data_IF_711575707900
#
_entry.id   IF_711575707900
#
_cell.length_a   1.000
_cell.length_b   1.000
_cell.length_c   1.000
_cell.angle_alpha   90.00
_cell.angle_beta   90.00
_cell.angle_gamma   90.00
#
_symmetry.space_group_name_H-M   'P 1'
#
loop_
_entity.id
_entity.type
_entity.pdbx_description
1 polymer ?
#
# COMPACT_ATOMS: atom_id res chain seq x y z
N UNK A 1 15.32 -3.92 -3.42
CA UNK A 1 14.30 -3.12 -3.32
C UNK A 1 14.96 -1.70 -2.45
N UNK A 2 14.99 -0.98 -3.05
CA UNK A 2 14.92 0.74 -2.17
C UNK A 2 13.57 1.10 -1.18
N UNK A 3 13.24 1.00 0.21
CA UNK A 3 11.97 1.61 0.44
C UNK A 3 12.64 3.06 1.30
N UNK A 4 11.28 3.94 1.40
CA UNK A 4 11.19 4.76 2.11
C UNK A 4 10.18 5.00 3.31
N UNK A 5 10.54 4.75 4.31
CA UNK A 5 9.70 4.45 5.49
C UNK A 5 9.60 5.83 6.32
N UNK A 6 8.14 6.69 6.39
CA UNK A 6 8.30 7.38 7.32
C UNK A 6 6.89 7.49 8.26
N UNK A 7 7.01 7.92 9.53
CA UNK A 7 5.45 7.88 10.63
C UNK A 7 5.07 9.59 10.91
N UNK A 8 4.04 9.60 11.00
CA UNK A 8 3.36 11.34 11.63
C UNK A 8 2.31 10.97 12.76
N UNK A 9 3.14 11.03 13.96
CA UNK A 9 2.18 11.52 15.10
C UNK A 9 1.13 12.27 14.98
N UNK A 10 0.20 12.04 15.45
CA UNK A 10 -1.03 13.13 15.60
C UNK A 10 -1.92 12.62 13.96
N UNK A 11 -1.34 12.20 13.32
CA UNK A 11 -1.92 12.08 11.35
C UNK A 11 -2.39 10.81 10.97
N UNK A 12 -3.44 10.89 10.41
CA UNK A 12 -4.15 10.01 9.57
C UNK A 12 -3.76 9.48 8.56
N UNK A 13 -4.56 8.43 7.80
CA UNK A 13 -4.11 7.65 6.78
C UNK A 13 -4.45 8.71 5.03
N UNK A 14 -5.51 9.79 5.67
CA UNK A 14 -5.82 10.48 4.78
C UNK A 14 -4.92 11.60 4.67
N UNK A 15 -4.48 12.04 5.63
CA UNK A 15 -3.53 13.21 5.62
C UNK A 15 -2.53 12.57 4.94
N UNK A 16 -2.13 11.58 5.20
CA UNK A 16 -0.83 10.69 4.38
C UNK A 16 -1.30 10.70 3.26
N UNK A 17 -2.61 10.83 2.46
CA UNK A 17 -2.35 10.75 1.43
C UNK A 17 -2.23 12.30 0.31
N UNK A 18 -2.89 12.96 1.38
CA UNK A 18 -2.48 14.52 0.37
C UNK A 18 -0.83 15.03 1.35
N UNK A 19 -0.02 14.21 2.25
CA UNK A 19 1.50 13.84 2.21
C UNK A 19 2.32 13.09 0.30
N UNK A 20 1.75 12.38 0.03
CA UNK A 20 1.42 11.66 -1.11
C UNK A 20 1.61 12.97 -2.14
N UNK A 21 0.29 13.39 -2.36
CA UNK A 21 0.49 14.20 -3.67
C UNK A 21 1.40 15.64 -3.23
N UNK A 22 1.82 15.91 -2.37
CA UNK A 22 2.51 16.84 -1.81
C UNK A 22 4.10 17.03 -2.61
N UNK A 23 4.73 15.36 -2.20
CA UNK A 23 5.50 14.79 -2.30
C UNK A 23 6.09 14.51 -3.52
N UNK A 24 5.12 13.61 -4.62
CA UNK A 24 5.50 13.71 -6.10
C UNK A 24 5.43 14.86 -6.09
N UNK A 25 4.48 15.59 -6.24
CA UNK A 25 4.11 17.45 -6.85
C UNK A 25 5.98 17.69 -6.56
N UNK A 26 6.28 17.56 -5.55
CA UNK A 26 7.45 18.47 -5.28
C UNK A 26 8.21 17.71 -6.04
N UNK A 27 8.85 16.36 -6.49
CA UNK A 27 9.53 16.01 -7.02
C UNK A 27 9.59 15.95 -8.84
N UNK A 28 8.38 16.46 -9.01
CA UNK A 28 7.76 16.56 -10.44
C UNK A 28 8.11 17.98 -10.92
N UNK A 29 8.07 19.04 -10.16
CA UNK A 29 8.91 20.66 -10.15
C UNK A 29 9.87 20.32 -10.31
N UNK A 30 11.13 19.77 -9.05
CA UNK A 30 12.67 19.88 -9.18
C UNK A 30 12.86 18.98 -10.29
N UNK A 31 12.50 17.95 -11.09
CA UNK A 31 13.19 17.44 -12.00
C UNK A 31 12.45 18.50 -13.71
N UNK A 32 11.74 19.23 -13.49
CA UNK A 32 10.98 20.23 -14.74
C UNK A 32 10.38 19.01 -15.29
N UNK A 33 9.55 18.14 -14.70
CA UNK A 33 8.35 18.04 -15.89
C UNK A 33 7.20 18.66 -16.01
N UNK A 34 6.24 18.70 -17.22
CA UNK A 34 5.23 19.55 -17.29
C UNK A 34 3.31 19.18 -16.47
N UNK A 35 3.98 18.52 -15.17
CA UNK A 35 3.14 18.13 -14.57
C UNK A 35 2.40 16.77 -15.63
N UNK A 36 3.21 16.10 -16.45
CA UNK A 36 2.88 15.09 -17.34
C UNK A 36 3.99 14.16 -17.65
N UNK A 37 3.52 12.87 -16.64
CA UNK A 37 4.61 11.66 -17.10
C UNK A 37 4.17 10.59 -18.14
N UNK A 38 5.52 10.53 -18.97
CA UNK A 38 5.21 9.66 -20.15
C UNK A 38 6.17 7.70 -19.59
N UNK A 39 4.71 7.28 -19.40
CA UNK A 39 5.20 5.58 -19.11
C UNK A 39 4.87 4.84 -20.02
N UNK A 40 5.46 3.74 -20.77
CA UNK A 40 5.18 2.69 -21.53
C UNK A 40 4.68 3.42 -22.03
N UNK A 41 4.64 4.30 -22.77
CA UNK A 41 4.21 4.92 -24.08
C UNK A 41 2.30 5.52 -23.50
N UNK A 42 1.82 5.80 -22.42
CA UNK A 42 0.96 6.56 -21.32
C UNK A 42 1.69 7.70 -20.93
N UNK A 43 0.72 8.95 -21.54
CA UNK A 43 0.67 9.65 -20.47
C UNK A 43 -0.46 10.09 -19.45
N UNK A 44 0.39 10.15 -18.43
CA UNK A 44 -0.32 9.90 -16.94
C UNK A 44 0.19 11.71 -16.19
N UNK A 45 -1.46 11.70 -16.01
CA UNK A 45 -1.25 13.62 -15.41
C UNK A 45 -0.89 13.59 -13.78
N UNK A 46 0.07 13.90 -13.39
CA UNK A 46 0.25 13.99 -11.89
C UNK A 46 -0.50 14.98 -10.66
N UNK A 47 -0.97 16.41 -11.77
CA UNK A 47 -1.91 16.89 -10.98
C UNK A 47 -2.87 16.35 -10.09
N UNK A 48 -2.53 17.04 -9.17
CA UNK A 48 -3.79 16.38 -7.85
C UNK A 48 -4.87 17.65 -7.95
N UNK A 49 -6.24 16.79 -7.52
CA UNK A 49 -6.24 15.61 -6.56
C UNK A 49 -6.46 14.67 -6.88
N UNK A 50 -6.08 13.40 -6.38
CA UNK A 50 -5.87 12.18 -7.40
C UNK A 50 -6.90 11.50 -6.84
N UNK A 51 -8.13 10.72 -7.29
CA UNK A 51 -9.02 9.97 -7.33
C UNK A 51 -9.01 9.12 -6.21
N UNK A 52 -9.78 8.70 -5.22
CA UNK A 52 -9.87 7.81 -4.10
C UNK A 52 -11.29 6.35 -4.53
N UNK A 53 -10.41 5.39 -4.58
CA UNK A 53 -11.76 4.51 -4.67
C UNK A 53 -11.25 3.03 -3.72
N UNK A 54 -12.27 2.55 -3.14
CA UNK A 54 -12.52 1.93 -2.36
C UNK A 54 -12.53 0.54 -2.95
N UNK A 55 -11.25 -0.31 -2.34
CA UNK A 55 -11.13 -1.67 -2.14
C UNK A 55 -12.37 -2.02 -2.96
N UNK A 56 -13.69 -2.42 -2.18
CA UNK A 56 -14.87 -2.97 -2.84
C UNK A 56 -15.37 -2.46 -3.98
N UNK A 57 -15.24 -0.84 -4.46
CA UNK A 57 -15.42 -0.33 -5.48
C UNK A 57 -14.77 -0.75 -7.20
N UNK A 58 -13.58 -1.32 -6.65
CA UNK A 58 -12.84 -1.64 -7.43
C UNK A 58 -13.33 -3.30 -7.85
N UNK A 59 -13.81 -4.17 -6.94
CA UNK A 59 -14.19 -5.23 -7.25
C UNK A 59 -15.46 -4.96 -7.79
N UNK A 60 -16.39 -4.32 -7.52
CA UNK A 60 -17.60 -4.07 -8.65
C UNK A 60 -17.36 -3.78 -9.72
N UNK A 61 -16.26 -2.72 -9.98
CA UNK A 61 -15.95 -2.20 -11.28
C UNK A 61 -14.89 -3.07 -12.36
N UNK A 62 -14.00 -3.96 -11.58
CA UNK A 62 -12.71 -4.32 -12.62
C UNK A 62 -13.15 -6.36 -12.39
N UNK A 63 -13.80 -6.63 -11.00
CA UNK A 63 -13.70 -7.79 -10.35
C UNK A 63 -14.38 -8.63 -11.27
N UNK A 64 -13.91 -10.00 -11.42
CA UNK A 64 -14.97 -10.90 -12.29
C UNK A 64 -15.86 -11.42 -11.38
N UNK A 65 -15.55 -11.50 -10.08
CA UNK A 65 -16.61 -11.52 -8.83
C UNK A 65 -16.39 -10.48 -7.66
N UNK A 66 -17.01 -10.66 -6.73
CA UNK A 66 -17.68 -9.39 -5.78
C UNK A 66 -16.46 -10.09 -5.02
N UNK A 67 -16.28 -8.74 -3.96
CA UNK A 67 -15.12 -8.77 -2.58
C UNK A 67 -15.43 -9.81 -1.62
N UNK A 68 -16.54 -10.19 -1.36
CA UNK A 68 -16.97 -10.77 -0.44
C UNK A 68 -16.72 -12.78 -1.37
N UNK A 69 -17.13 -12.80 -2.28
CA UNK A 69 -16.65 -14.05 -2.86
C UNK A 69 -15.46 -14.35 -3.04
N UNK A 70 -14.66 -13.50 -3.24
CA UNK A 70 -12.99 -13.39 -3.61
C UNK A 70 -12.92 -13.90 -2.15
N UNK A 71 -12.71 -12.85 -1.14
CA UNK A 71 -12.09 -13.12 0.62
C UNK A 71 -13.14 -14.56 0.63
N UNK A 72 -14.09 -15.51 0.53
CA UNK A 72 -14.89 -16.81 0.81
C UNK A 72 -13.83 -17.67 0.30
N UNK A 73 -12.80 -17.17 -1.20
CA UNK A 73 -13.03 -18.25 -1.85
C UNK A 73 -11.11 -18.61 -2.24
N UNK A 74 -10.49 -17.54 -0.89
CA UNK A 74 -9.14 -16.96 -1.32
C UNK A 74 -8.59 -16.94 -2.43
N UNK A 75 -9.16 -15.89 -2.83
CA UNK A 75 -9.03 -15.53 -4.16
C UNK A 75 -8.97 -14.08 -4.61
N UNK A 76 -8.72 -13.36 -3.59
CA UNK A 76 -8.84 -12.11 -3.36
C UNK A 76 -7.57 -11.54 -4.29
N UNK A 77 -6.15 -11.99 -3.65
CA UNK A 77 -5.24 -11.71 -3.97
C UNK A 77 -4.64 -12.06 -5.58
N UNK A 78 -5.46 -13.16 -5.93
CA UNK A 78 -5.22 -13.58 -7.50
C UNK A 78 -6.06 -12.12 -8.25
N UNK A 79 -7.59 -11.91 -8.32
CA UNK A 79 -8.16 -10.64 -8.78
C UNK A 79 -7.38 -9.79 -8.50
N UNK A 80 -6.75 -9.33 -7.12
CA UNK A 80 -6.52 -7.93 -7.43
C UNK A 80 -5.27 -7.91 -8.07
N UNK A 81 -4.32 -8.69 -8.37
CA UNK A 81 -3.46 -8.55 -9.55
C UNK A 81 -3.67 -8.84 -10.81
N UNK A 82 -4.70 -10.00 -11.07
CA UNK A 82 -4.95 -9.67 -12.43
C UNK A 82 -6.04 -9.20 -12.95
N UNK A 83 -6.69 -8.41 -12.11
CA UNK A 83 -7.97 -7.74 -12.73
C UNK A 83 -8.19 -6.41 -12.16
N UNK A 84 -7.49 -5.99 -11.01
CA UNK A 84 -7.92 -5.21 -10.14
C UNK A 84 -6.76 -4.10 -10.82
N UNK A 85 -5.75 -4.04 -10.13
CA UNK A 85 -3.99 -3.54 -10.19
C UNK A 85 -4.05 -2.92 -12.02
N UNK A 86 -3.75 -3.80 -12.88
CA UNK A 86 -3.43 -3.22 -14.09
C UNK A 86 -4.10 -2.04 -14.77
N UNK A 87 -5.87 -1.82 -13.79
CA UNK A 87 -5.99 -0.56 -14.21
C UNK A 87 -6.47 -0.06 -13.67
N UNK A 88 -5.61 0.36 -12.65
CA UNK A 88 -5.19 1.28 -11.55
C UNK A 88 -4.17 2.48 -12.17
N UNK A 89 -4.20 3.82 -12.09
CA UNK A 89 -2.89 4.68 -11.82
C UNK A 89 -2.71 4.98 -13.94
N UNK A 90 -3.61 4.68 -14.83
CA UNK A 90 -3.76 4.31 -15.95
C UNK A 90 -3.49 5.97 -16.63
N UNK A 91 -4.46 6.52 -16.40
CA UNK A 91 -4.50 8.22 -16.72
C UNK A 91 -4.18 9.28 -15.95
N UNK A 92 -4.11 9.12 -14.32
CA UNK A 92 -3.37 10.20 -13.25
C UNK A 92 -3.67 8.73 -12.74
N UNK A 93 -2.42 9.28 -11.27
CA UNK A 93 -2.32 8.23 -10.13
C UNK A 93 -3.67 8.05 -9.64
N UNK A 94 -3.73 7.17 -8.44
CA UNK A 94 -5.14 6.31 -8.23
C UNK A 94 -4.39 6.09 -6.55
N UNK A 95 -5.23 6.45 -5.45
CA UNK A 95 -5.73 5.62 -4.14
C UNK A 95 -6.70 4.80 -4.13
N UNK A 96 -6.02 3.67 -3.89
CA UNK A 96 -6.71 2.20 -3.28
C UNK A 96 -6.58 2.86 -2.11
N UNK A 97 -8.21 2.40 -1.73
CA UNK A 97 -7.82 2.51 0.50
C UNK A 97 -9.36 1.46 0.75
N UNK A 98 -9.43 1.76 2.12
CA UNK A 98 -10.01 0.59 2.64
C UNK A 98 -10.65 -0.88 2.31
N UNK A 99 -9.30 -1.37 2.98
CA UNK A 99 -9.09 -2.68 2.57
C UNK A 99 -9.80 -3.52 3.14
N UNK A 100 -9.86 -4.93 3.21
CA UNK A 100 -10.73 -5.79 4.16
C UNK A 100 -10.19 -6.14 5.28
N UNK A 101 -10.66 -6.32 6.44
CA UNK A 101 -9.81 -6.43 7.91
C UNK A 101 -9.23 -7.32 7.56
N UNK A 102 -9.52 -8.49 7.19
CA UNK A 102 -8.24 -9.80 6.76
C UNK A 102 -7.07 -9.40 6.11
N UNK A 103 -7.24 -8.07 5.36
CA UNK A 103 -6.19 -7.65 4.49
C UNK A 103 -5.48 -6.58 5.11
N UNK A 104 -5.84 -6.47 7.06
CA UNK A 104 -5.67 -4.64 7.19
C UNK A 104 -3.97 -4.59 7.78
N UNK A 105 -2.92 -6.16 7.46
CA UNK A 105 -1.74 -6.22 8.46
C UNK A 105 -1.66 -5.53 9.43
N UNK A 106 -0.67 -4.50 10.00
CA UNK A 106 -0.49 -3.52 11.10
C UNK A 106 -1.19 -2.19 11.15
N UNK A 107 -2.66 -2.16 10.28
CA UNK A 107 -3.17 -1.01 9.64
C UNK A 107 -4.78 -1.02 11.32
N UNK A 108 -4.91 -0.03 11.52
CA UNK A 108 -5.94 -0.07 12.43
C UNK A 108 -7.68 0.09 11.67
N UNK A 109 -8.19 -0.35 12.43
CA UNK A 109 -9.78 -1.21 11.28
C UNK A 109 -10.65 0.42 11.79
N UNK A 110 -11.05 0.40 10.49
CA UNK A 110 -12.07 1.98 10.83
C UNK A 110 -13.29 1.42 12.29
N UNK A 111 -13.01 2.76 13.09
CA UNK A 111 -14.32 2.32 13.67
C UNK A 111 -15.52 2.03 13.39
N UNK A 112 -16.11 2.98 12.24
CA UNK A 112 -17.51 2.75 12.30
C UNK A 112 -17.65 1.85 11.13
N UNK A 113 -16.75 0.84 10.74
CA UNK A 113 -17.19 -0.09 10.07
C UNK A 113 -15.62 -1.08 9.71
N UNK A 114 -15.63 -1.84 11.37
CA UNK A 114 -14.66 -2.55 11.92
C UNK A 114 -14.55 -3.77 10.07
N UNK A 115 -15.06 -3.87 9.74
CA UNK A 115 -14.81 -4.93 8.10
C UNK A 115 -14.07 -4.25 7.18
N UNK A 116 -13.61 -2.89 7.53
CA UNK A 116 -12.52 -2.32 6.39
C UNK A 116 -11.60 -1.80 7.67
N UNK A 117 -10.06 -2.05 6.88
CA UNK A 117 -8.82 -0.70 7.68
C UNK A 117 -8.53 0.58 7.18
N UNK A 118 -8.04 1.33 8.01
CA UNK A 118 -8.00 2.39 7.72
C UNK A 118 -6.78 2.45 6.79
N UNK A 119 -6.23 2.01 5.46
CA UNK A 119 -5.17 1.55 4.82
C UNK A 119 -5.20 2.07 3.27
N UNK A 120 -4.20 2.28 2.77
CA UNK A 120 -4.21 2.88 1.17
C UNK A 120 -2.77 2.44 0.56
N UNK A 121 -3.01 2.56 -0.95
CA UNK A 121 -2.11 2.35 -1.94
C UNK A 121 -2.07 3.30 -2.49
N UNK A 122 -1.42 3.66 -2.98
CA UNK A 122 -0.77 4.57 -4.62
C UNK A 122 -0.67 3.74 -6.00
N UNK A 123 -1.34 4.10 -6.58
CA UNK A 123 -0.95 3.35 -7.85
C UNK A 123 -0.67 4.38 -8.71
N UNK A 124 0.09 4.57 -9.86
CA UNK A 124 0.77 5.14 -10.86
C UNK A 124 1.15 3.82 -11.79
N UNK A 125 0.73 4.58 -13.41
CA UNK A 125 1.07 3.74 -14.42
C UNK A 125 0.89 2.14 -14.27
N UNK A 126 0.28 1.64 -13.32
CA UNK A 126 -0.35 0.59 -12.68
C UNK A 126 0.83 -0.11 -12.05
N UNK A 127 1.59 0.54 -11.80
CA UNK A 127 2.38 0.27 -10.43
C UNK A 127 1.84 0.64 -8.97
N UNK A 128 1.89 -0.20 -7.68
CA UNK A 128 2.13 0.61 -6.49
C UNK A 128 3.13 0.83 -6.01
N UNK A 129 2.79 2.19 -5.68
CA UNK A 129 4.33 2.94 -5.58
C UNK A 129 4.55 3.18 -3.85
N UNK A 130 3.22 3.46 -2.88
CA UNK A 130 3.48 3.14 -1.85
C UNK A 130 1.87 2.46 -0.94
N UNK A 131 2.47 1.90 0.34
CA UNK A 131 1.65 1.29 1.22
C UNK A 131 1.92 2.48 2.34
N UNK A 132 0.12 2.29 2.75
CA UNK A 132 0.22 3.12 4.17
C UNK A 132 -0.80 2.78 4.85
N UNK A 133 -1.03 3.16 5.72
CA UNK A 133 -2.05 2.87 6.95
C UNK A 133 -2.08 3.90 8.43
N UNK A 134 -3.41 3.98 9.04
CA UNK A 134 -3.00 4.64 10.58
C UNK A 134 -2.46 3.04 11.23
N UNK A 135 -1.44 3.49 12.15
CA UNK A 135 -0.84 2.30 12.47
C UNK A 135 -2.09 1.61 13.60
N UNK A 136 -1.57 0.73 13.74
CA UNK A 136 -2.64 -0.13 15.17
C UNK A 136 -1.64 -0.11 16.59
N UNK A 137 -2.40 0.95 17.55
CA UNK A 137 -1.42 1.34 18.82
C UNK A 137 -1.99 -0.08 19.39
N UNK A 138 -3.11 -0.45 19.54
CA UNK A 138 -3.79 -0.98 20.36
C UNK A 138 -2.78 -2.44 20.71
N UNK A 139 -2.30 -2.25 21.89
CA UNK A 139 -1.56 -3.86 21.91
C UNK A 139 -2.24 -5.28 22.24
N UNK A 140 -3.72 -5.33 22.46
CA UNK A 140 -4.02 -6.85 22.70
C UNK A 140 -4.53 -7.08 20.99
N UNK A 141 -4.97 -6.02 20.42
CA UNK A 141 -5.61 -6.54 19.21
C UNK A 141 -4.36 -6.96 18.28
N UNK A 142 -3.26 -6.36 18.74
CA UNK A 142 -1.89 -6.14 17.74
C UNK A 142 -1.39 -7.85 18.52
N UNK A 143 -1.54 -7.60 19.59
CA UNK A 143 -1.27 -9.45 20.47
C UNK A 143 -1.87 -10.29 19.90
N UNK A 144 -3.53 -10.26 19.53
CA UNK A 144 -4.20 -10.87 18.83
C UNK A 144 -3.91 -11.56 17.45
N UNK A 145 -3.42 -10.59 16.73
CA UNK A 145 -3.06 -10.87 14.93
C UNK A 145 -1.47 -11.57 14.94
N UNK A 146 -1.06 -11.43 15.73
CA UNK A 146 0.34 -12.48 16.10
C UNK A 146 0.11 -13.14 16.57
N UNK A 147 -0.69 -13.91 17.39
CA UNK A 147 -1.24 -15.35 18.17
C UNK A 147 -1.52 -15.95 16.98
N UNK A 148 -2.80 -15.32 16.02
CA UNK A 148 -3.74 -15.74 14.82
C UNK A 148 -2.23 -15.89 13.70
N UNK A 149 -1.40 -15.28 13.62
CA UNK A 149 -0.30 -15.61 12.40
C UNK A 149 0.71 -16.72 13.06
N UNK A 150 1.16 -16.74 14.09
CA UNK A 150 1.80 -18.19 14.81
C UNK A 150 0.82 -19.29 14.55
N UNK A 151 -0.33 -19.78 14.88
CA UNK A 151 -0.97 -20.49 14.28
C UNK A 151 -1.09 -21.04 13.06
N UNK A 152 -1.51 -19.35 12.50
CA UNK A 152 -1.60 -19.92 10.96
C UNK A 152 -0.16 -20.60 10.29
N UNK A 153 0.91 -20.18 10.58
CA UNK A 153 2.35 -20.98 10.37
C UNK A 153 2.67 -22.37 11.03
N UNK A 154 2.27 -22.13 11.90
CA UNK A 154 2.34 -24.13 12.65
C UNK A 154 1.33 -24.89 11.87
N UNK A 155 0.14 -24.34 11.41
CA UNK A 155 -0.91 -25.40 10.51
C UNK A 155 -0.33 -25.61 8.98
N UNK A 156 0.34 -24.13 8.42
CA UNK A 156 1.57 -24.00 7.24
C UNK A 156 2.84 -24.87 7.18
N UNK A 157 3.25 -25.79 8.47
CA UNK A 157 4.56 -25.86 8.85
C UNK A 157 5.71 -25.24 8.33
N UNK A 158 5.60 -23.60 9.22
CA UNK A 158 6.95 -22.98 8.75
C UNK A 158 7.09 -22.38 10.16
N UNK A 159 8.06 -21.60 9.92
CA UNK A 159 8.63 -21.13 11.13
C UNK A 159 7.91 -20.18 12.03
N UNK A 160 7.94 -20.48 13.12
CA UNK A 160 7.10 -19.57 14.07
C UNK A 160 8.16 -18.60 14.80
N UNK A 161 7.45 -17.39 14.75
CA UNK A 161 8.86 -16.16 15.17
C UNK A 161 8.28 -16.41 17.00
N UNK A 162 9.19 -16.03 17.53
CA UNK A 162 8.96 -15.26 19.17
C UNK A 162 7.97 -14.45 19.11
N UNK A 163 6.76 -14.27 19.98
CA UNK A 163 6.18 -13.08 20.00
C UNK A 163 7.21 -11.76 20.69
N UNK A 164 6.93 -10.62 19.82
CA UNK A 164 7.03 -9.59 20.05
C UNK A 164 7.21 -8.66 21.33
N UNK A 165 7.21 -9.30 22.62
CA UNK A 165 6.31 -8.65 23.94
C UNK A 165 7.45 -6.98 24.15
N UNK A 166 8.36 -6.97 23.33
CA UNK A 166 9.39 -5.72 23.57
C UNK A 166 8.41 -4.66 22.85
N UNK A 167 7.85 -4.79 21.66
CA UNK A 167 7.12 -4.14 20.86
C UNK A 167 5.99 -3.95 20.86
N UNK A 168 4.94 -5.33 21.52
CA UNK A 168 3.78 -4.75 22.35
C UNK A 168 3.58 -3.63 23.63
N UNK A 169 4.85 -4.35 24.00
CA UNK A 169 4.58 -3.12 25.63
C UNK A 169 4.86 -1.61 25.21
N UNK A 170 5.85 -1.55 24.07
CA UNK A 170 6.11 0.36 23.45
C UNK A 170 4.74 1.01 22.84
N UNK A 171 3.56 0.03 22.66
CA UNK A 171 2.30 0.63 21.83
C UNK A 171 1.53 1.25 22.96
N UNK A 172 1.61 0.77 24.45
CA UNK A 172 1.15 1.89 25.08
C UNK A 172 1.62 3.10 25.21
N UNK A 173 2.70 3.53 24.71
CA UNK A 173 3.17 4.54 24.89
C UNK A 173 3.14 5.35 23.48
N UNK A 174 2.50 4.98 22.12
CA UNK A 174 2.67 5.18 20.90
C UNK A 174 1.53 6.27 20.81
N UNK A 175 1.35 7.49 20.24
CA UNK A 175 0.50 8.20 20.49
C UNK A 175 -0.10 7.46 18.87
N UNK A 176 -1.46 8.08 18.39
CA UNK A 176 -2.06 7.84 17.17
C UNK A 176 -1.23 8.55 15.86
N UNK A 177 -0.89 7.76 15.07
CA UNK A 177 -0.03 7.60 14.03
C UNK A 177 -0.67 7.24 12.73
N UNK A 178 0.26 7.95 11.70
CA UNK A 178 0.12 7.15 10.21
C UNK A 178 1.63 7.18 9.84
N UNK A 179 1.61 5.30 9.40
CA UNK A 179 2.91 5.78 8.36
C UNK A 179 2.58 5.02 6.88
N UNK A 180 3.75 5.74 6.42
CA UNK A 180 3.75 5.13 4.82
C UNK A 180 5.09 4.69 4.35
N UNK A 181 5.30 3.11 3.54
CA UNK A 181 6.21 2.64 2.96
C UNK A 181 6.62 2.94 1.08
N UNK A 182 7.16 3.82 0.78
CA UNK A 182 7.22 4.33 -0.54
C UNK A 182 8.24 3.24 -1.03
N UNK A 183 8.12 2.53 -2.28
CA UNK A 183 9.25 2.02 -3.31
C UNK A 183 9.97 3.42 -3.93
N UNK A 184 11.50 3.20 -3.89
CA UNK A 184 11.90 4.83 -4.35
C UNK A 184 12.30 3.80 -5.64
N UNK A 185 13.11 2.40 -5.57
CA UNK A 185 13.30 2.18 -7.37
C UNK A 185 11.72 2.14 -8.12
N UNK A 186 10.78 1.75 -7.80
CA UNK A 186 9.48 1.67 -8.66
C UNK A 186 9.14 3.19 -9.11
N UNK A 187 9.24 4.43 -7.96
CA UNK A 187 9.15 5.64 -7.98
C UNK A 187 10.36 6.21 -9.39
N UNK A 188 11.89 5.97 -8.84
CA UNK A 188 12.72 5.58 -10.20
C UNK A 188 12.33 5.15 -11.78
N UNK A 189 11.81 4.00 -11.74
CA UNK A 189 11.19 3.61 -12.98
C UNK A 189 10.00 4.15 -13.82
N UNK A 190 9.38 5.14 -12.69
CA UNK A 190 8.29 6.06 -13.71
C UNK A 190 8.82 6.88 -14.38
N UNK A 191 9.57 7.96 -13.71
CA UNK A 191 10.55 8.69 -14.24
C UNK A 191 11.46 8.64 -14.91
N UNK A 192 12.03 7.41 -15.28
CA UNK A 192 12.96 7.43 -16.43
C UNK A 192 12.03 6.42 -17.42
N UNK A 193 10.93 6.22 -17.41
CA UNK A 193 10.34 5.19 -18.18
C UNK A 193 11.07 4.02 -18.54
N UNK A 194 11.66 3.37 -16.78
CA UNK A 194 11.96 1.93 -17.42
C UNK A 194 11.06 1.01 -17.01
N UNK A 195 10.97 -0.34 -17.61
CA UNK A 195 10.30 -1.45 -17.68
C UNK A 195 10.38 -2.32 -16.41
N UNK A 196 11.65 -2.39 -16.52
CA UNK A 196 12.33 -3.66 -15.08
C UNK A 196 13.31 -2.57 -14.31
N UNK A 197 12.70 -3.40 -12.96
CA UNK A 197 13.36 -2.59 -11.72
C UNK A 197 15.27 -3.05 -12.08
N UNK A 198 15.32 -3.61 -12.90
CA UNK A 198 17.21 -3.93 -13.20
C UNK A 198 17.83 -2.74 -13.61
N UNK A 199 16.87 -1.84 -14.89
CA UNK A 199 17.21 -0.70 -15.30
C UNK A 199 17.46 0.65 -14.50
N UNK A 200 17.10 0.85 -13.13
CA UNK A 200 17.04 1.31 -11.88
C UNK A 200 18.04 1.02 -10.78
N UNK A 201 18.86 -0.34 -10.61
CA UNK A 201 19.43 -0.49 -9.72
C UNK A 201 20.86 -0.72 -10.71
N UNK A 202 22.15 -0.57 -9.68
CA UNK A 202 23.38 -0.61 -10.20
C UNK A 202 23.41 -1.69 -10.25
N UNK A 203 23.62 -2.86 -9.65
CA UNK A 203 23.98 -3.95 -9.65
C UNK A 203 22.68 -4.95 -9.36
N UNK A 204 22.32 -5.93 -10.19
CA UNK A 204 21.10 -6.85 -9.87
C UNK A 204 21.82 -7.98 -9.15
N UNK A 205 20.75 -9.09 -8.31
CA UNK A 205 20.99 -10.05 -7.66
C UNK A 205 21.49 -10.99 -8.56
N UNK A 206 21.14 -11.15 -10.03
CA UNK A 206 21.82 -12.25 -10.91
C UNK A 206 22.56 -11.96 -11.41
N UNK A 207 23.76 -10.49 -11.03
CA UNK A 207 24.74 -10.01 -11.54
C UNK A 207 26.11 -10.48 -10.40
N UNK A 208 24.79 -10.96 -9.37
CA UNK A 208 25.89 -11.04 -7.44
C UNK A 208 26.27 -13.18 -7.38
#
# INVERSE_FOLDING_TARGET
>A
MTLLEWYRAGSNYQEMMNECEALIGSITRKIGSEDILIYQGKEIRLTPPWPRISVSDTFKKFGSISLEAALEQDQFDDIMVAEIEPNLGQIQPVFLYDYPASRAALARLKPQDPQYAERFELYIGGLEICNAFNELTDPVEQRARFEREQDHRRESDKSVYPMPDKFLAALNDLPEAAGNALGIDRLTMLFTDSRQIDEVVTFTPEEL
#
